data_IF_763298302386
#
_entry.id   IF_763298302386
#
_cell.length_a   1.000
_cell.length_b   1.000
_cell.length_c   1.000
_cell.angle_alpha   90.00
_cell.angle_beta   90.00
_cell.angle_gamma   90.00
#
_symmetry.space_group_name_H-M   'P 1'
#
loop_
_entity.id
_entity.type
_entity.pdbx_description
1 polymer ?
#
# COMPACT_ATOMS: atom_id res chain seq x y z
N UNK A 1 8.12 -39.34 -12.93
CA UNK A 1 7.96 -38.64 -11.51
C UNK A 1 8.93 -37.29 -11.91
N UNK A 2 8.32 -36.15 -11.64
CA UNK A 2 9.10 -34.64 -11.51
C UNK A 2 8.04 -34.44 -13.04
N UNK A 3 6.95 -34.60 -13.72
CA UNK A 3 6.06 -33.39 -14.41
C UNK A 3 5.31 -32.25 -13.62
N UNK A 4 5.93 -31.58 -12.63
CA UNK A 4 5.40 -30.37 -11.89
C UNK A 4 6.24 -28.90 -11.40
N UNK A 5 6.46 -28.37 -12.25
CA UNK A 5 6.42 -27.21 -12.18
C UNK A 5 6.31 -26.17 -13.40
N UNK A 6 5.65 -26.45 -14.11
CA UNK A 6 5.20 -25.76 -15.30
C UNK A 6 4.20 -24.16 -14.62
N UNK A 7 4.15 -23.81 -13.09
CA UNK A 7 3.04 -22.93 -13.19
C UNK A 7 3.86 -21.17 -12.80
N UNK A 8 4.09 -21.22 -14.42
CA UNK A 8 3.64 -19.84 -14.93
C UNK A 8 4.13 -18.42 -13.90
N UNK A 9 5.47 -18.12 -14.19
CA UNK A 9 5.46 -16.67 -14.75
C UNK A 9 4.58 -15.39 -13.81
N UNK A 10 5.47 -14.44 -13.56
CA UNK A 10 5.04 -13.14 -13.28
C UNK A 10 4.73 -12.41 -12.28
N UNK A 11 5.53 -11.65 -12.22
CA UNK A 11 5.21 -10.29 -10.99
C UNK A 11 6.37 -10.72 -9.60
N UNK A 12 8.00 -10.18 -10.20
CA UNK A 12 8.88 -9.56 -9.04
C UNK A 12 10.34 -8.97 -9.80
N UNK A 13 9.48 -8.51 -11.18
CA UNK A 13 10.30 -7.23 -11.73
C UNK A 13 9.31 -6.21 -10.94
N UNK A 14 10.53 -5.10 -11.15
CA UNK A 14 9.44 -3.86 -10.80
C UNK A 14 10.60 -3.18 -9.13
N UNK A 15 11.37 -3.46 -8.38
CA UNK A 15 11.89 -2.56 -8.01
C UNK A 15 13.51 -2.10 -8.77
N UNK A 16 13.24 -1.74 -10.13
CA UNK A 16 14.22 -1.00 -11.14
C UNK A 16 13.94 0.70 -10.28
N UNK A 17 13.63 1.17 -9.26
CA UNK A 17 13.62 2.68 -8.97
C UNK A 17 15.30 2.92 -9.00
N UNK A 18 15.53 3.23 -10.44
CA UNK A 18 16.60 3.91 -10.95
C UNK A 18 17.86 4.20 -9.70
N UNK A 19 19.12 3.85 -10.50
CA UNK A 19 20.38 4.77 -9.87
C UNK A 19 20.40 6.05 -10.25
N UNK A 20 20.76 7.29 -9.68
CA UNK A 20 21.12 8.50 -10.10
C UNK A 20 22.98 8.54 -9.64
N UNK A 21 24.16 8.03 -10.39
CA UNK A 21 24.98 8.15 -9.68
C UNK A 21 25.30 9.73 -8.78
N UNK A 22 25.21 9.09 -7.66
CA UNK A 22 25.68 10.68 -7.24
C UNK A 22 25.86 10.24 -5.47
N UNK A 23 26.77 9.87 -4.90
CA UNK A 23 27.05 9.96 -3.16
C UNK A 23 25.80 9.10 -2.73
N UNK A 24 25.69 7.84 -2.87
CA UNK A 24 24.67 6.83 -2.28
C UNK A 24 24.50 7.22 -0.41
N UNK A 25 23.35 7.56 -0.06
CA UNK A 25 23.13 7.93 1.20
C UNK A 25 23.97 6.52 2.08
N UNK A 26 24.65 7.07 3.12
CA UNK A 26 25.80 6.16 3.53
C UNK A 26 25.37 5.20 4.88
N UNK A 27 25.70 4.78 5.84
CA UNK A 27 25.31 3.59 6.81
C UNK A 27 24.19 4.68 7.43
N UNK A 28 24.27 6.18 7.86
CA UNK A 28 23.47 7.19 8.65
C UNK A 28 21.92 6.88 8.32
N UNK A 29 21.89 6.36 6.98
CA UNK A 29 20.10 7.02 6.36
C UNK A 29 19.47 5.65 6.53
N UNK A 30 20.05 4.60 6.88
CA UNK A 30 19.71 2.61 7.02
C UNK A 30 18.97 2.86 8.44
N UNK A 31 19.14 3.37 9.52
CA UNK A 31 18.73 3.11 10.98
C UNK A 31 17.49 4.44 10.65
N UNK A 32 17.38 5.26 9.83
CA UNK A 32 16.33 6.40 9.98
C UNK A 32 15.11 5.62 8.99
N UNK A 33 15.55 4.83 8.03
CA UNK A 33 14.58 4.27 7.07
C UNK A 33 13.70 3.11 7.99
N UNK A 34 14.73 2.34 8.60
CA UNK A 34 14.30 1.12 9.35
C UNK A 34 13.65 1.42 10.51
N UNK A 35 13.66 2.65 11.43
CA UNK A 35 13.27 3.27 12.53
C UNK A 35 11.57 3.49 11.74
N UNK A 36 11.63 3.80 10.39
CA UNK A 36 9.98 4.63 9.79
C UNK A 36 9.43 3.28 9.51
N UNK A 37 10.25 2.05 9.30
CA UNK A 37 8.80 1.06 8.74
C UNK A 37 9.08 0.55 10.13
N UNK A 38 9.50 0.25 10.86
CA UNK A 38 9.13 -0.47 12.54
C UNK A 38 8.01 0.30 12.79
N UNK A 39 8.31 2.12 12.82
CA UNK A 39 7.22 2.87 13.66
C UNK A 39 5.96 2.46 12.78
N UNK A 40 5.93 2.47 11.73
CA UNK A 40 4.54 2.24 10.59
C UNK A 40 4.36 0.97 10.84
N UNK A 41 5.12 -0.23 10.94
CA UNK A 41 4.30 -1.34 11.24
C UNK A 41 3.97 -1.66 12.57
N UNK A 42 4.49 -0.85 13.76
CA UNK A 42 4.34 -0.89 15.06
C UNK A 42 2.78 -0.56 14.84
N UNK A 43 2.76 0.55 14.23
CA UNK A 43 1.42 1.36 14.20
C UNK A 43 0.41 0.81 13.83
N UNK A 44 0.65 0.68 12.77
CA UNK A 44 -0.43 -0.79 12.24
C UNK A 44 -1.10 -1.33 12.92
N UNK A 45 -0.04 -2.40 13.45
CA UNK A 45 -0.43 -3.50 14.42
C UNK A 45 -0.98 -3.10 15.91
N UNK A 46 -0.84 -1.84 16.54
CA UNK A 46 -1.58 -1.49 17.58
C UNK A 46 -2.81 -1.10 17.37
N UNK A 47 -3.14 -0.65 16.24
CA UNK A 47 -4.31 0.02 15.44
C UNK A 47 -5.35 -1.08 14.94
N UNK A 48 -4.75 -2.37 14.50
CA UNK A 48 -5.56 -3.49 14.52
C UNK A 48 -5.93 -4.09 15.36
N UNK A 49 -5.07 -4.40 16.81
CA UNK A 49 -5.14 -4.77 17.71
C UNK A 49 -6.30 -4.15 18.57
N UNK A 50 -6.22 -2.97 19.06
CA UNK A 50 -7.01 -2.01 19.63
C UNK A 50 -8.70 -1.93 18.45
N UNK A 51 -8.82 -1.63 17.16
CA UNK A 51 -9.47 -1.90 16.75
C UNK A 51 -10.30 -3.81 17.08
N UNK A 52 -9.48 -4.43 16.99
CA UNK A 52 -9.94 -5.79 17.10
C UNK A 52 -10.82 -5.85 18.61
N UNK A 53 -9.99 -5.69 19.49
CA UNK A 53 -10.71 -5.65 21.11
C UNK A 53 -11.74 -4.65 21.10
N UNK A 54 -12.41 -3.56 20.38
CA UNK A 54 -13.23 -2.81 20.41
C UNK A 54 -14.44 -3.49 20.14
N UNK A 55 -14.28 -4.18 18.83
CA UNK A 55 -15.60 -4.90 18.03
C UNK A 55 -15.52 -6.25 19.24
N UNK A 56 -14.73 -7.14 19.78
CA UNK A 56 -14.84 -8.16 20.51
C UNK A 56 -16.04 -7.39 21.67
N UNK A 57 -15.38 -7.04 21.90
CA UNK A 57 -16.11 -6.14 23.69
C UNK A 57 -16.78 -5.69 23.67
N UNK A 58 -17.72 -4.65 22.63
CA UNK A 58 -18.40 -3.32 22.76
C UNK A 58 -19.45 -3.89 21.52
N UNK A 59 -19.44 -4.89 21.03
CA UNK A 59 -20.24 -5.12 19.49
C UNK A 59 -20.64 -6.82 20.02
N UNK A 60 -20.15 -7.04 21.23
CA UNK A 60 -20.52 -8.41 21.53
C UNK A 60 -20.84 -9.69 20.50
N UNK A 61 -20.21 -9.62 19.54
CA UNK A 61 -20.95 -10.66 18.31
C UNK A 61 -20.12 -11.92 18.68
N UNK A 62 -21.12 -12.85 18.69
CA UNK A 62 -20.44 -14.57 18.57
C UNK A 62 -19.27 -14.90 18.46
N UNK A 63 -18.27 -15.30 18.84
CA UNK A 63 -16.36 -15.73 18.40
C UNK A 63 -16.62 -15.88 16.66
N UNK A 64 -17.51 -16.29 16.46
CA UNK A 64 -17.74 -16.66 14.87
C UNK A 64 -17.26 -15.47 13.89
N UNK A 65 -18.20 -14.60 14.08
CA UNK A 65 -18.56 -13.54 13.39
C UNK A 65 -16.88 -12.55 13.39
N UNK A 66 -16.84 -12.42 15.18
CA UNK A 66 -15.38 -11.53 15.50
C UNK A 66 -14.16 -12.09 14.32
N UNK A 67 -14.27 -13.28 14.29
CA UNK A 67 -13.22 -14.76 13.42
C UNK A 67 -13.51 -13.94 12.14
N UNK A 68 -14.85 -13.87 11.49
CA UNK A 68 -14.80 -13.14 10.13
C UNK A 68 -14.47 -11.99 9.64
N UNK A 69 -14.64 -10.79 10.64
CA UNK A 69 -14.21 -9.60 10.57
C UNK A 69 -12.82 -9.68 10.79
N UNK A 70 -12.25 -10.06 11.46
CA UNK A 70 -11.23 -10.46 11.57
C UNK A 70 -10.22 -10.93 10.06
N UNK A 71 -10.47 -11.86 9.52
CA UNK A 71 -10.32 -12.06 8.88
C UNK A 71 -10.21 -11.20 7.52
N UNK A 72 -11.49 -10.40 7.54
CA UNK A 72 -11.93 -9.30 6.58
C UNK A 72 -10.84 -8.07 6.62
N UNK A 73 -10.58 -7.67 8.05
CA UNK A 73 -9.45 -6.73 8.49
C UNK A 73 -8.08 -7.58 8.12
N UNK A 74 -7.86 -8.36 8.27
CA UNK A 74 -6.26 -8.73 7.90
C UNK A 74 -6.44 -9.15 6.24
N UNK A 75 -7.03 -9.21 5.33
CA UNK A 75 -7.50 -9.04 4.16
C UNK A 75 -7.18 -7.51 3.77
N UNK A 76 -7.78 -6.76 4.11
CA UNK A 76 -7.77 -5.67 3.88
C UNK A 76 -6.01 -4.93 4.34
N UNK A 77 -6.16 -5.36 5.57
CA UNK A 77 -4.21 -4.95 5.83
C UNK A 77 -3.32 -5.34 4.76
N UNK A 78 -3.26 -6.63 4.07
CA UNK A 78 -2.48 -7.32 3.31
C UNK A 78 -2.83 -6.52 1.66
N UNK A 79 -4.00 -6.37 1.43
CA UNK A 79 -4.18 -5.41 0.21
C UNK A 79 -4.08 -4.00 0.59
N UNK A 80 -4.11 -3.29 1.53
CA UNK A 80 -3.94 -2.12 2.08
C UNK A 80 -2.46 -1.56 1.10
N UNK A 81 -1.21 -2.16 1.17
CA UNK A 81 -0.24 -1.95 0.59
C UNK A 81 -0.23 -2.32 -0.73
N UNK A 82 -0.64 -3.18 -1.49
CA UNK A 82 -0.85 -3.31 -3.14
C UNK A 82 -1.59 -2.43 -3.74
N UNK A 83 -2.90 -1.93 -3.11
CA UNK A 83 -3.57 -0.54 -3.34
C UNK A 83 -2.52 0.86 -3.55
N UNK A 84 -1.84 0.67 -2.28
CA UNK A 84 -0.63 1.96 -1.86
C UNK A 84 0.00 1.85 -2.95
N UNK A 85 0.54 0.72 -3.65
CA UNK A 85 1.65 0.94 -4.67
C UNK A 85 1.18 1.48 -5.96
N UNK A 86 -0.17 0.52 -6.56
CA UNK A 86 -0.98 0.92 -7.55
C UNK A 86 -1.03 2.53 -7.45
N UNK A 87 -1.56 3.09 -6.48
CA UNK A 87 -1.66 4.42 -6.10
C UNK A 87 -0.67 5.38 -6.40
N UNK A 88 0.42 4.85 -5.87
CA UNK A 88 2.06 5.61 -5.59
C UNK A 88 2.47 5.71 -7.19
N UNK A 89 2.23 4.62 -7.63
CA UNK A 89 2.56 4.40 -8.95
C UNK A 89 2.12 5.25 -10.19
N UNK A 90 0.44 5.13 -9.81
CA UNK A 90 -0.11 6.24 -10.83
C UNK A 90 -0.13 7.55 -10.42
N UNK A 91 0.38 7.77 -9.15
CA UNK A 91 0.08 9.38 -8.95
C UNK A 91 1.72 9.83 -9.26
N UNK A 92 2.76 8.83 -9.70
CA UNK A 92 4.11 9.44 -10.04
C UNK A 92 4.48 9.25 -11.64
N UNK A 93 3.25 9.27 -11.95
CA UNK A 93 2.87 10.10 -13.59
C UNK A 93 2.51 11.20 -13.86
N UNK A 94 3.23 12.30 -14.08
CA UNK A 94 2.69 13.43 -14.78
C UNK A 94 1.33 13.30 -15.86
N UNK A 95 0.86 12.58 -16.23
CA UNK A 95 -0.82 11.97 -16.43
C UNK A 95 -1.81 12.36 -16.13
N UNK A 96 -2.10 12.43 -14.41
CA UNK A 96 -3.23 12.88 -13.68
C UNK A 96 -3.24 14.52 -13.59
N UNK A 97 -1.89 15.05 -13.32
CA UNK A 97 -1.87 16.62 -13.35
C UNK A 97 -2.22 17.39 -15.31
N UNK A 98 -1.46 16.88 -16.03
CA UNK A 98 -2.20 16.84 -17.29
C UNK A 98 -3.56 16.70 -17.94
N UNK A 99 -4.38 15.76 -17.57
CA UNK A 99 -5.24 15.33 -17.72
C UNK A 99 -6.19 16.48 -16.92
N UNK A 100 -5.74 16.76 -15.18
CA UNK A 100 -6.52 17.78 -15.09
C UNK A 100 -6.37 19.60 -15.58
N UNK A 101 -5.73 19.55 -15.36
CA UNK A 101 -5.02 20.92 -16.33
C UNK A 101 -5.50 20.97 -17.38
N UNK A 102 -6.06 20.09 -18.42
CA UNK A 102 -6.65 19.94 -20.06
C UNK A 102 -7.80 19.96 -19.80
N UNK A 103 -8.40 18.94 -18.60
CA UNK A 103 -9.86 19.25 -18.85
C UNK A 103 -10.29 21.06 -18.16
N UNK A 104 -9.26 21.23 -17.41
CA UNK A 104 -9.85 22.71 -16.35
C UNK A 104 -9.72 23.80 -17.68
N UNK A 105 -8.88 23.66 -18.61
CA UNK A 105 -8.49 24.96 -19.33
C UNK A 105 -9.91 24.74 -20.83
N UNK A 106 -10.41 23.45 -20.99
CA UNK A 106 -11.53 23.39 -22.05
C UNK A 106 -12.76 23.75 -21.27
N UNK A 107 -12.74 23.51 -20.03
CA UNK A 107 -14.06 23.68 -19.39
C UNK A 107 -13.99 25.28 -19.39
N UNK A 108 -12.77 25.75 -19.28
CA UNK A 108 -13.05 27.00 -18.98
C UNK A 108 -13.04 27.87 -20.78
N UNK A 109 -12.82 27.75 -21.51
CA UNK A 109 -12.95 28.01 -23.17
C UNK A 109 -14.46 27.81 -23.54
N UNK A 110 -14.95 26.35 -22.94
CA UNK A 110 -16.14 26.24 -23.35
C UNK A 110 -17.40 27.07 -22.88
N UNK A 111 -17.19 27.65 -21.60
CA UNK A 111 -18.00 28.49 -20.56
C UNK A 111 -17.43 30.18 -20.86
N UNK A 112 -16.47 30.56 -21.78
CA UNK A 112 -16.48 31.73 -21.75
C UNK A 112 -17.16 31.91 -22.91
#
# INVERSE_FOLDING_TARGET
>A
MATTLESENSRTDEDKAQMPNGKQGGWITFPFISGSTIGVGLAAAGATINFLVYLIQQYNVRSIDAAQIANIITGCLNLAPIVGAIVADSFFGCYNILVLSSAIQLLVCVVL
#
